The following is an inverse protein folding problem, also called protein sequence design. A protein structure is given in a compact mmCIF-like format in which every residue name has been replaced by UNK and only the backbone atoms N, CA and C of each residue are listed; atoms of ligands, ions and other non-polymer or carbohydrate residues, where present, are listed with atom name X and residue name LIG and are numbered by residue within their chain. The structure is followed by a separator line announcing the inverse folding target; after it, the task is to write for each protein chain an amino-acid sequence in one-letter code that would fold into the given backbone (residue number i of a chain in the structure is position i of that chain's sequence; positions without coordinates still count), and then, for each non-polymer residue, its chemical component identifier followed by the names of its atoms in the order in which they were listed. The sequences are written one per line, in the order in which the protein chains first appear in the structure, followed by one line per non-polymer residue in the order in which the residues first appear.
data_IF_269874702736
#
_entry.id   IF_269874702736
#
_cell.length_a   1.000
_cell.length_b   1.000
_cell.length_c   1.000
_cell.angle_alpha   90.00
_cell.angle_beta   90.00
_cell.angle_gamma   90.00
#
_symmetry.space_group_name_H-M   'P 1'
#
loop_
_entity.id
_entity.type
_entity.pdbx_description
1 polymer ?
#
# COMPACT_ATOMS: atom_id res chain seq x y z
N UNK A 1 28.05 6.08 -28.86
CA UNK A 1 27.12 5.34 -28.18
C UNK A 1 26.26 6.89 -28.71
N UNK A 2 24.82 6.59 -29.52
CA UNK A 2 24.20 7.56 -29.94
C UNK A 2 22.71 8.15 -28.89
N UNK A 3 22.08 8.78 -29.66
CA UNK A 3 20.79 9.02 -28.33
C UNK A 3 19.70 7.61 -28.71
N UNK A 4 20.02 7.06 -30.38
CA UNK A 4 19.06 5.88 -30.86
C UNK A 4 19.59 4.98 -29.62
N UNK A 5 20.63 4.55 -29.99
CA UNK A 5 21.52 3.81 -28.87
C UNK A 5 20.89 3.59 -27.28
N UNK A 6 20.38 4.91 -26.72
CA UNK A 6 20.36 4.84 -25.43
C UNK A 6 18.82 4.92 -25.50
N UNK A 7 18.02 5.54 -26.19
CA UNK A 7 16.39 5.08 -26.23
C UNK A 7 15.79 3.56 -26.39
N UNK A 8 17.08 2.91 -27.23
CA UNK A 8 16.72 1.69 -27.66
C UNK A 8 17.23 0.45 -26.23
N UNK A 9 18.54 0.61 -25.63
CA UNK A 9 18.40 0.80 -24.26
C UNK A 9 17.88 0.73 -23.42
N UNK A 10 16.99 1.76 -23.20
CA UNK A 10 15.56 2.47 -22.24
C UNK A 10 14.58 1.62 -22.81
N UNK A 11 14.15 1.69 -23.71
CA UNK A 11 12.94 0.52 -24.37
C UNK A 11 13.17 -1.04 -23.80
N UNK A 12 14.23 -1.12 -24.14
CA UNK A 12 14.28 -3.11 -23.92
C UNK A 12 14.35 -3.29 -22.08
N UNK A 13 14.94 -2.05 -21.07
CA UNK A 13 15.43 -2.12 -20.00
C UNK A 13 13.58 -2.17 -19.33
N UNK A 14 12.73 -1.00 -20.19
CA UNK A 14 11.65 -0.79 -19.51
C UNK A 14 10.27 -2.25 -19.89
N UNK A 15 10.94 -2.93 -21.27
CA UNK A 15 10.11 -4.01 -21.47
C UNK A 15 10.60 -5.09 -20.45
N UNK A 16 11.62 -5.44 -20.24
CA UNK A 16 12.30 -6.14 -19.41
C UNK A 16 11.95 -6.04 -18.00
N UNK A 17 11.50 -4.93 -17.71
CA UNK A 17 11.00 -4.83 -16.11
C UNK A 17 9.87 -4.09 -16.02
N UNK A 18 8.96 -4.67 -16.96
CA UNK A 18 7.48 -3.68 -17.47
C UNK A 18 6.91 -4.07 -15.71
N UNK A 19 6.89 -3.15 -15.26
CA UNK A 19 6.74 -3.31 -13.48
C UNK A 19 5.70 -3.73 -13.35
N UNK A 20 4.36 -3.05 -14.73
CA UNK A 20 2.67 -3.68 -14.35
C UNK A 20 2.74 -5.27 -14.65
N UNK A 21 3.27 -5.65 -15.47
CA UNK A 21 3.90 -7.39 -15.55
C UNK A 21 3.60 -8.11 -15.06
N UNK A 22 5.46 -7.84 -13.87
CA UNK A 22 5.76 -8.35 -13.18
C UNK A 22 5.46 -8.39 -11.55
N UNK A 23 4.55 -7.44 -11.47
CA UNK A 23 3.44 -7.39 -10.29
C UNK A 23 2.75 -8.57 -10.18
N UNK A 24 2.27 -9.07 -11.52
CA UNK A 24 1.27 -9.97 -11.24
C UNK A 24 1.62 -11.43 -11.26
N UNK A 25 2.82 -11.48 -11.80
CA UNK A 25 4.08 -12.51 -11.69
C UNK A 25 4.76 -13.01 -10.54
N UNK A 26 5.37 -11.96 -9.86
CA UNK A 26 5.54 -11.94 -8.49
C UNK A 26 4.46 -11.91 -7.58
N UNK A 27 3.44 -12.14 -7.66
CA UNK A 27 2.29 -12.51 -6.80
C UNK A 27 2.19 -13.47 -6.40
N UNK A 28 2.93 -14.63 -6.64
CA UNK A 28 3.32 -15.88 -6.60
C UNK A 28 3.66 -16.22 -4.96
N UNK A 29 2.95 -15.89 -3.93
CA UNK A 29 3.44 -16.40 -2.40
C UNK A 29 3.34 -15.51 -1.72
N UNK A 30 2.34 -14.76 -0.86
CA UNK A 30 2.34 -13.85 0.03
C UNK A 30 3.14 -12.35 0.34
N UNK A 31 2.92 -11.98 -0.90
CA UNK A 31 3.27 -10.03 -0.41
C UNK A 31 2.45 -9.73 1.06
N UNK A 32 3.07 -10.24 2.15
CA UNK A 32 2.42 -9.71 3.30
C UNK A 32 2.24 -8.13 3.83
N UNK A 33 3.19 -7.23 2.88
CA UNK A 33 2.74 -6.09 2.71
C UNK A 33 1.66 -5.22 1.91
N UNK A 34 1.70 -5.84 0.69
CA UNK A 34 0.38 -5.52 0.03
C UNK A 34 -0.69 -6.01 0.03
N UNK A 35 -0.71 -7.18 0.90
CA UNK A 35 -2.00 -7.90 1.74
C UNK A 35 -2.18 -6.77 2.84
N UNK A 36 -1.57 -6.53 3.80
CA UNK A 36 -1.91 -5.61 5.08
C UNK A 36 -2.41 -4.33 4.43
N UNK A 37 -1.48 -3.98 3.45
CA UNK A 37 -1.74 -2.46 2.84
C UNK A 37 -3.26 -2.49 2.34
N UNK A 38 -3.71 -3.33 1.84
CA UNK A 38 -4.93 -3.46 0.95
C UNK A 38 -5.96 -3.96 2.07
N UNK A 39 -5.91 -4.63 3.02
CA UNK A 39 -6.39 -4.54 4.54
C UNK A 39 -6.40 -3.06 5.05
N UNK A 40 -5.76 -2.39 5.40
CA UNK A 40 -5.45 -1.01 5.71
C UNK A 40 -6.44 0.33 4.94
N UNK A 41 -6.53 0.19 3.51
CA UNK A 41 -7.39 0.85 2.70
C UNK A 41 -8.46 0.47 2.69
N UNK A 42 -9.16 -0.92 3.00
CA UNK A 42 -10.28 -0.76 2.97
C UNK A 42 -10.97 -0.21 4.50
N UNK A 43 -10.27 -0.62 5.64
CA UNK A 43 -10.42 0.12 6.66
C UNK A 43 -10.66 1.67 6.64
N UNK A 44 -10.09 1.92 6.03
CA UNK A 44 -9.82 3.83 6.02
C UNK A 44 -11.26 3.82 5.00
N UNK A 45 -11.27 3.34 4.14
CA UNK A 45 -12.75 3.46 3.37
C UNK A 45 -13.67 3.27 3.95
N UNK A 46 -14.08 2.10 4.87
CA UNK A 46 -15.49 1.90 6.00
C UNK A 46 -15.53 2.74 7.11
N UNK A 47 -14.09 3.57 7.12
CA UNK A 47 -14.06 4.55 8.31
C UNK A 47 -14.92 5.52 7.91
N UNK A 48 -14.48 5.99 6.72
CA UNK A 48 -14.75 7.15 5.99
C UNK A 48 -15.98 7.10 5.62
N UNK A 49 -16.55 6.10 5.19
CA UNK A 49 -18.40 5.92 4.88
C UNK A 49 -19.13 6.01 6.20
N UNK A 50 -18.71 5.13 7.32
CA UNK A 50 -19.38 5.64 8.73
C UNK A 50 -19.25 6.76 9.04
N UNK A 51 -18.42 7.61 8.69
CA UNK A 51 -17.78 8.84 9.37
C UNK A 51 -19.19 10.14 8.80
N UNK A 52 -19.10 9.94 7.11
CA UNK A 52 -20.21 10.62 6.21
C UNK A 52 -21.49 10.65 6.73
N UNK A 53 -22.05 9.31 6.93
CA UNK A 53 -23.14 8.65 7.62
C UNK A 53 -23.17 9.42 9.16
N UNK A 54 -22.62 9.18 9.95
CA UNK A 54 -22.64 9.91 10.97
C UNK A 54 -22.65 11.70 10.76
N UNK A 55 -22.12 12.42 9.80
CA UNK A 55 -22.65 13.71 9.77
C UNK A 55 -24.31 13.60 9.02
N UNK A 56 -24.86 13.06 8.59
CA UNK A 56 -26.44 13.13 8.46
C UNK A 56 -26.90 12.17 9.20
N UNK A 57 -26.73 11.85 9.62
CA UNK A 57 -27.63 11.37 11.44
C UNK A 57 -28.28 12.23 11.98
N UNK A 58 -29.39 12.03 12.17
CA UNK A 58 -30.13 12.63 13.55
C UNK A 58 -30.77 12.13 14.89
N UNK A 59 -30.32 11.01 14.99
CA UNK A 59 -30.49 9.43 16.50
C UNK A 59 -29.43 10.58 16.88
N UNK A 60 -28.99 11.10 18.20
CA UNK A 60 -27.78 11.33 18.90
C UNK A 60 -27.09 9.72 19.64
N UNK A 61 -28.04 9.04 19.71
CA UNK A 61 -27.64 7.55 20.12
C UNK A 61 -26.82 6.57 19.06
N UNK A 62 -27.60 6.60 17.86
CA UNK A 62 -26.95 6.07 16.70
C UNK A 62 -25.46 6.51 16.28
N UNK A 63 -25.36 8.09 16.31
CA UNK A 63 -24.36 8.80 15.93
C UNK A 63 -23.42 8.28 17.18
N UNK A 64 -23.59 8.49 18.26
CA UNK A 64 -22.57 7.91 19.22
C UNK A 64 -21.64 6.75 18.92
N UNK A 65 -23.01 5.32 19.05
CA UNK A 65 -22.46 4.17 18.55
C UNK A 65 -21.58 4.24 17.25
N UNK A 66 -22.03 4.83 16.44
CA UNK A 66 -21.13 4.73 14.81
C UNK A 66 -19.30 5.85 15.34
N UNK A 67 -19.85 6.25 16.01
CA UNK A 67 -18.24 7.90 16.40
C UNK A 67 -17.53 6.57 17.03
N UNK A 68 -18.15 5.90 18.06
CA UNK A 68 -17.34 4.89 18.85
C UNK A 68 -16.68 3.36 18.08
N UNK A 69 -17.35 3.00 16.94
CA UNK A 69 -16.61 2.11 15.94
C UNK A 69 -15.61 2.82 15.24
N UNK A 70 -16.19 4.57 14.72
CA UNK A 70 -14.87 4.95 14.26
C UNK A 70 -13.80 5.02 14.48
N UNK A 71 -13.89 5.48 16.08
CA UNK A 71 -12.45 5.02 16.76
C UNK A 71 -11.86 4.28 17.05
N UNK A 72 -12.64 2.72 17.29
CA UNK A 72 -11.88 1.68 17.38
C UNK A 72 -11.42 1.08 16.04
N UNK A 73 -11.83 1.72 14.77
CA UNK A 73 -10.97 1.70 13.52
C UNK A 73 -9.57 2.13 13.44
N UNK A 74 -9.87 3.40 14.26
CA UNK A 74 -9.07 4.38 13.80
C UNK A 74 -7.72 3.86 14.67
N UNK A 75 -8.02 3.35 16.03
CA UNK A 75 -7.16 2.74 16.97
C UNK A 75 -6.31 1.13 16.41
N UNK A 76 -6.72 0.43 15.85
CA UNK A 76 -6.28 -0.91 14.69
C UNK A 76 -5.96 -0.27 13.23
N UNK A 77 -5.65 1.06 13.03
CA UNK A 77 -4.96 1.59 12.03
C UNK A 77 -3.54 2.35 12.83
N UNK A 78 -3.89 2.98 13.96
CA UNK A 78 -2.32 3.63 14.71
C UNK A 78 -1.60 2.02 14.74
N UNK A 79 -2.21 0.84 14.82
CA UNK A 79 -1.38 0.09 15.64
C UNK A 79 -0.81 -0.81 14.22
N UNK A 80 -1.42 -1.07 13.03
CA UNK A 80 -0.89 -1.36 11.82
C UNK A 80 -0.12 -0.61 11.10
N UNK A 81 0.24 0.64 11.16
CA UNK A 81 1.00 1.88 10.64
C UNK A 81 2.38 1.17 10.69
N UNK A 82 2.46 1.29 11.96
CA UNK A 82 4.09 0.79 12.26
C UNK A 82 4.57 -0.47 11.48
N UNK A 83 3.57 -1.41 11.71
CA UNK A 83 3.92 -2.65 10.72
C UNK A 83 3.90 -2.56 9.07
N UNK A 84 3.19 -1.71 8.82
CA UNK A 84 3.86 -1.68 7.69
C UNK A 84 4.88 -0.82 7.29
N UNK A 85 5.15 -0.16 7.72
CA UNK A 85 6.81 0.71 7.97
C UNK A 85 7.60 -0.53 8.18
N UNK A 86 7.63 -0.94 8.74
CA UNK A 86 8.62 -2.71 9.36
C UNK A 86 8.74 -2.92 7.83
N UNK A 87 7.77 -3.63 7.36
CA UNK A 87 7.50 -4.19 6.11
C UNK A 87 8.27 -3.83 4.98
N UNK A 88 7.82 -2.39 4.83
CA UNK A 88 9.02 -1.38 3.97
C UNK A 88 9.96 -0.77 3.77
N UNK A 89 10.22 -1.40 5.01
CA UNK A 89 11.85 -0.69 5.25
C UNK A 89 12.73 -2.03 5.12
N UNK A 90 12.22 -3.12 5.30
CA UNK A 90 13.06 -4.65 4.73
C UNK A 90 13.04 -4.43 3.13
N UNK A 91 11.94 -4.06 2.35
CA UNK A 91 11.79 -3.84 1.25
C UNK A 91 12.75 -3.18 0.66
N UNK A 92 13.06 -2.05 0.90
CA UNK A 92 14.29 -1.05 0.15
C UNK A 92 15.71 -1.17 0.70
N UNK A 93 15.55 -2.00 2.01
CA UNK A 93 17.10 -2.48 2.40
C UNK A 93 17.56 -3.60 1.83
N UNK A 94 16.96 -4.52 0.90
CA UNK A 94 17.01 -6.02 0.15
C UNK A 94 17.30 -5.12 -0.73
N UNK A 95 16.70 -4.02 -1.82
CA UNK A 95 16.67 -3.61 -2.72
C UNK A 95 18.19 -2.55 -2.93
N UNK A 96 18.82 -1.99 -2.06
CA UNK A 96 19.80 -1.16 -1.46
C UNK A 96 21.31 -2.40 -2.05
N UNK A 97 20.98 -3.53 -1.13
CA UNK A 97 22.01 -4.48 -1.20
C UNK A 97 22.15 -5.01 -2.44
N UNK A 98 20.77 -5.48 -3.54
CA UNK A 98 21.01 -5.99 -4.20
C UNK A 98 21.98 -4.81 -5.30
N UNK A 99 21.46 -3.86 -5.53
CA UNK A 99 22.08 -3.01 -6.34
C UNK A 99 23.59 -2.67 -5.83
N UNK A 100 24.13 -2.66 -4.57
CA UNK A 100 25.46 -2.83 -4.18
C UNK A 100 26.00 -4.08 -5.17
N UNK A 101 25.57 -5.31 -4.77
CA UNK A 101 26.05 -6.58 -5.20
C UNK A 101 26.15 -6.34 -6.91
N UNK A 102 25.71 -5.32 -7.33
CA UNK A 102 25.54 -5.64 -8.72
C UNK A 102 26.34 -4.54 -9.63
N UNK A 103 27.13 -4.23 -8.93
CA UNK A 103 28.45 -2.88 -9.30
C UNK A 103 29.63 -3.98 -9.11
#
# INVERSE_FOLDING_TARGET
MTVIDILTRVDTICKKYDVDKQCESNISGDDAFARLYGAFETQIETALEKAEIVTKEKNRASAVAMNAEIRRIKARLDEEVPKLQRLALKRVSFLSLLLYLSQ
#
